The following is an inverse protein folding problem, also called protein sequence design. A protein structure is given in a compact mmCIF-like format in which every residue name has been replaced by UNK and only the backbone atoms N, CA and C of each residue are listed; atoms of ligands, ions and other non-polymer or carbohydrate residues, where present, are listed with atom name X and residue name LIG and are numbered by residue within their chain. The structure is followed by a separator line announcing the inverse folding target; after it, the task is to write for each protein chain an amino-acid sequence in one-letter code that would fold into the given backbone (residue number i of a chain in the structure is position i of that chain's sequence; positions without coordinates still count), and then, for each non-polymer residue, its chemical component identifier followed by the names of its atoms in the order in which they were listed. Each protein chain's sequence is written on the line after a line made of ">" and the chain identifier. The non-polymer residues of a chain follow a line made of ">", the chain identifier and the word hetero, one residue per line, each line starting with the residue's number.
data_IF_871250356128
#
_entry.id   IF_871250356128
#
_cell.length_a   1.000
_cell.length_b   1.000
_cell.length_c   1.000
_cell.angle_alpha   90.00
_cell.angle_beta   90.00
_cell.angle_gamma   90.00
#
_symmetry.space_group_name_H-M   'P 1'
#
loop_
_entity.id
_entity.type
_entity.pdbx_description
1 polymer ?
#
# COMPACT_ATOMS: atom_id res chain seq x y z
N UNK A 1 -33.42 15.12 14.34
CA UNK A 1 -32.41 16.29 14.75
C UNK A 1 -30.79 15.04 16.04
N UNK A 2 -30.45 14.17 15.46
CA UNK A 2 -29.37 13.60 16.78
C UNK A 2 -27.92 13.79 16.21
N UNK A 3 -27.51 14.62 17.22
CA UNK A 3 -26.38 14.92 17.37
C UNK A 3 -25.35 13.97 17.57
N UNK A 4 -24.97 12.78 17.27
CA UNK A 4 -23.38 11.81 17.99
C UNK A 4 -22.72 11.91 17.65
N UNK A 5 -21.44 13.59 18.24
CA UNK A 5 -20.17 13.35 17.40
C UNK A 5 -19.17 12.24 18.46
N UNK A 6 -19.39 11.09 17.03
CA UNK A 6 -18.65 9.96 17.48
C UNK A 6 -17.44 10.83 16.70
N UNK A 7 -16.82 11.33 17.21
CA UNK A 7 -15.28 12.56 16.97
C UNK A 7 -14.33 11.16 17.81
N UNK A 8 -14.10 9.96 16.79
CA UNK A 8 -13.34 8.71 16.84
C UNK A 8 -11.72 9.11 17.39
N UNK A 9 -11.18 9.45 18.82
CA UNK A 9 -9.87 9.81 18.76
C UNK A 9 -9.41 9.20 18.08
N UNK A 10 -8.97 9.03 16.60
CA UNK A 10 -8.13 8.21 16.30
C UNK A 10 -6.93 8.74 16.01
N UNK A 11 -5.80 8.54 16.51
CA UNK A 11 -4.72 9.59 16.91
C UNK A 11 -3.56 7.89 16.35
N UNK A 12 -3.30 8.45 15.10
CA UNK A 12 -2.45 7.29 14.85
C UNK A 12 -0.79 8.01 14.21
N UNK A 13 0.55 7.60 14.94
CA UNK A 13 1.54 8.06 14.80
C UNK A 13 1.96 6.86 13.46
N UNK A 14 2.01 7.43 11.95
CA UNK A 14 2.49 6.63 10.75
C UNK A 14 4.21 7.26 10.84
N UNK A 15 4.99 5.82 10.59
CA UNK A 15 6.09 5.65 9.76
C UNK A 15 6.72 6.81 9.25
N UNK A 16 7.44 7.86 9.36
CA UNK A 16 7.81 8.59 8.36
C UNK A 16 7.57 8.50 6.59
N UNK A 17 8.38 7.38 6.05
CA UNK A 17 8.14 7.37 5.19
C UNK A 17 6.80 6.67 4.68
N UNK A 18 5.99 6.33 5.51
CA UNK A 18 4.62 6.36 4.84
C UNK A 18 3.40 7.42 4.82
N UNK A 19 4.17 9.07 5.77
CA UNK A 19 3.71 10.01 5.72
C UNK A 19 3.67 10.25 4.26
N UNK A 20 5.20 10.41 4.42
CA UNK A 20 5.67 11.07 3.19
C UNK A 20 5.10 10.55 2.21
N UNK A 21 5.00 9.22 1.83
CA UNK A 21 4.07 8.39 0.27
C UNK A 21 2.55 8.79 0.28
N UNK A 22 1.85 9.27 1.27
CA UNK A 22 0.45 9.41 1.59
C UNK A 22 0.34 11.14 1.28
N UNK A 23 1.60 12.18 2.02
CA UNK A 23 1.59 13.65 1.16
C UNK A 23 1.89 13.48 -0.22
N UNK A 24 3.04 12.91 -0.80
CA UNK A 24 3.00 12.76 -2.14
C UNK A 24 2.03 12.00 -2.98
N UNK A 25 1.41 11.38 -2.42
CA UNK A 25 -0.04 10.85 -3.73
C UNK A 25 -0.58 11.83 -3.57
N UNK A 26 -0.85 12.71 -2.19
CA UNK A 26 -2.36 13.50 -1.98
C UNK A 26 -2.27 14.56 -2.80
N UNK A 27 -0.65 15.34 -3.12
CA UNK A 27 -0.55 16.66 -3.67
C UNK A 27 -0.19 15.88 -5.11
N UNK A 28 -0.27 14.80 -5.53
CA UNK A 28 -0.18 14.42 -7.27
C UNK A 28 -1.44 14.52 -7.31
N UNK A 29 -2.57 13.98 -6.78
CA UNK A 29 -3.85 14.42 -7.11
C UNK A 29 -5.07 15.43 -6.91
N UNK A 30 -4.27 16.28 -6.18
CA UNK A 30 -5.26 17.93 -5.44
C UNK A 30 -5.89 16.87 -4.48
N UNK A 31 -5.42 15.99 -3.64
CA UNK A 31 -6.96 15.50 -2.56
C UNK A 31 -6.35 16.09 -1.10
N UNK A 32 -6.79 15.93 -0.13
CA UNK A 32 -6.33 16.24 1.12
C UNK A 32 -5.99 14.76 1.53
N UNK A 33 -4.87 15.12 2.39
CA UNK A 33 -4.38 13.57 3.62
C UNK A 33 -5.37 13.25 3.52
N UNK A 34 -6.82 13.55 4.41
CA UNK A 34 -7.79 12.85 5.59
C UNK A 34 -8.31 12.32 4.36
N UNK A 35 -8.35 12.84 3.05
CA UNK A 35 -9.16 11.97 2.11
C UNK A 35 -8.72 10.68 1.50
N UNK A 36 -7.17 10.94 1.44
CA UNK A 36 -6.42 9.55 0.89
C UNK A 36 -6.35 8.56 2.24
N UNK A 37 -6.23 9.18 3.41
CA UNK A 37 -6.67 7.76 4.35
C UNK A 37 -7.84 7.33 4.42
N UNK A 38 -9.05 7.95 4.22
CA UNK A 38 -9.76 7.56 4.40
C UNK A 38 -9.94 6.18 2.74
N UNK A 39 -9.55 6.63 2.17
CA UNK A 39 -9.48 5.60 0.87
C UNK A 39 -8.70 4.95 1.38
N UNK A 40 -7.42 4.88 1.74
CA UNK A 40 -6.67 3.69 2.00
C UNK A 40 -7.35 2.58 2.97
N UNK A 41 -7.78 2.92 3.79
CA UNK A 41 -8.23 2.53 4.93
C UNK A 41 -9.82 1.81 4.54
N UNK A 42 -10.63 2.56 4.15
CA UNK A 42 -11.92 2.08 3.38
C UNK A 42 -11.75 0.80 2.32
N UNK A 43 -10.33 1.17 1.28
CA UNK A 43 -10.16 0.15 0.43
C UNK A 43 -9.52 -1.30 1.80
N UNK A 44 -8.76 -1.19 2.50
CA UNK A 44 -8.39 -2.01 3.18
C UNK A 44 -9.67 -2.90 4.03
N UNK A 45 -10.70 -2.06 4.16
CA UNK A 45 -11.72 -3.16 5.09
C UNK A 45 -12.84 -3.49 4.05
N UNK A 46 -12.85 -3.05 2.93
CA UNK A 46 -13.42 -4.24 1.89
C UNK A 46 -13.32 -5.54 1.76
N UNK A 47 -14.47 -6.19 1.86
CA UNK A 47 -14.50 -7.29 2.05
C UNK A 47 -14.00 -7.85 0.54
N UNK A 48 -14.56 -7.06 -0.48
CA UNK A 48 -14.13 -7.49 -1.75
C UNK A 48 -12.93 -6.92 -2.33
N UNK A 49 -12.05 -6.07 -1.82
CA UNK A 49 -11.13 -5.69 -2.08
C UNK A 49 -9.65 -6.61 -2.51
N UNK A 50 -9.42 -6.11 -3.51
CA UNK A 50 -8.31 -7.23 -3.84
C UNK A 50 -6.77 -7.09 -2.87
N UNK A 51 -6.89 -7.76 -1.88
CA UNK A 51 -6.00 -7.66 -0.49
C UNK A 51 -4.66 -8.79 -1.24
N UNK A 52 -3.30 -8.58 -0.68
CA UNK A 52 -2.48 -9.43 -0.86
C UNK A 52 -2.49 -11.35 -0.44
N UNK A 53 -4.05 -11.30 0.53
CA UNK A 53 -4.34 -12.71 0.66
C UNK A 53 -4.75 -13.54 -0.52
N UNK A 54 -5.44 -12.23 -1.49
CA UNK A 54 -6.07 -12.89 -3.38
C UNK A 54 -5.43 -12.61 -4.09
N UNK A 55 -4.15 -12.18 -3.81
CA UNK A 55 -2.60 -12.46 -4.77
C UNK A 55 -2.27 -13.73 -4.18
N UNK A 56 -2.60 -15.02 -4.21
CA UNK A 56 -1.95 -16.15 -4.08
C UNK A 56 -0.45 -15.91 -4.65
N UNK A 57 0.53 -15.85 -3.98
CA UNK A 57 1.35 -15.01 -4.24
C UNK A 57 2.69 -16.40 -4.28
N UNK A 58 2.81 -17.23 -5.47
CA UNK A 58 3.49 -18.14 -5.56
C UNK A 58 4.91 -18.30 -5.59
N UNK A 59 5.68 -16.66 -5.67
CA UNK A 59 6.70 -15.98 -4.60
C UNK A 59 6.61 -14.81 -4.36
N UNK A 60 7.17 -14.73 -3.19
CA UNK A 60 7.51 -13.72 -2.08
C UNK A 60 8.39 -12.59 -3.18
N UNK A 61 8.13 -11.17 -3.06
CA UNK A 61 8.91 -9.92 -3.89
C UNK A 61 10.36 -10.74 -3.88
N UNK A 62 10.98 -11.26 -2.69
CA UNK A 62 12.18 -11.75 -2.32
C UNK A 62 12.35 -12.89 -2.72
N UNK A 63 12.05 -13.85 -2.87
CA UNK A 63 12.12 -14.55 -4.31
C UNK A 63 12.20 -14.20 -5.52
N UNK A 64 11.35 -13.32 -6.29
CA UNK A 64 11.38 -13.10 -7.18
C UNK A 64 12.34 -12.38 -7.88
N UNK A 65 13.08 -11.38 -6.72
CA UNK A 65 14.38 -10.74 -6.98
C UNK A 65 15.55 -11.67 -7.29
N UNK A 66 15.63 -12.73 -6.28
CA UNK A 66 16.27 -13.84 -6.32
C UNK A 66 16.91 -14.89 -8.03
N UNK A 67 15.48 -15.07 -8.27
CA UNK A 67 14.96 -15.62 -9.44
C UNK A 67 15.93 -14.84 -10.81
N UNK A 68 15.15 -13.53 -10.84
CA UNK A 68 15.58 -12.26 -11.40
C UNK A 68 17.61 -12.73 -12.11
N UNK A 69 17.70 -12.54 -10.64
CA UNK A 69 19.56 -12.55 -10.50
C UNK A 69 20.15 -13.51 -11.02
N UNK A 70 19.57 -14.85 -11.01
CA UNK A 70 19.75 -16.07 -11.80
C UNK A 70 19.66 -15.99 -12.88
N UNK A 71 18.78 -15.61 -13.10
CA UNK A 71 18.05 -15.73 -14.63
C UNK A 71 18.86 -14.42 -15.80
N UNK A 72 19.04 -13.47 -14.87
CA UNK A 72 20.36 -12.55 -15.56
C UNK A 72 21.80 -13.13 -15.64
N UNK A 73 22.14 -13.85 -14.82
CA UNK A 73 23.71 -14.85 -14.44
C UNK A 73 23.76 -15.41 -16.24
N UNK A 74 22.62 -16.67 -16.02
CA UNK A 74 22.51 -17.14 -16.84
C UNK A 74 22.78 -16.66 -18.15
N UNK A 75 21.94 -16.07 -18.52
CA UNK A 75 21.74 -15.15 -20.23
C UNK A 75 22.88 -14.57 -20.29
N UNK A 76 23.78 -13.77 -19.10
CA UNK A 76 24.80 -13.11 -19.23
C UNK A 76 26.26 -13.95 -19.78
N UNK A 77 26.13 -16.00 -19.59
CA UNK A 77 26.42 -16.86 -20.03
C UNK A 77 26.58 -17.27 -21.34
N UNK A 78 25.67 -17.18 -21.48
CA UNK A 78 25.05 -17.46 -23.06
C UNK A 78 25.13 -16.87 -24.04
N UNK A 79 25.77 -15.18 -23.45
CA UNK A 79 26.58 -14.68 -25.03
C UNK A 79 27.61 -14.30 -25.00
#
# INVERSE_FOLDING_TARGET
>A
MQTSSAKSVLQFEVPEKIRTALEAYAAERNYSIEFVMELALSQFLDLDSVTFDDCNPVMTPGQLREENAILKSQLAVQN
#
